data_IF_466826164872
#
_entry.id   IF_466826164872
#
_cell.length_a   1.000
_cell.length_b   1.000
_cell.length_c   1.000
_cell.angle_alpha   90.00
_cell.angle_beta   90.00
_cell.angle_gamma   90.00
#
_symmetry.space_group_name_H-M   'P 1'
#
loop_
_entity.id
_entity.type
_entity.pdbx_description
1 polymer ?
#
# COMPACT_ATOMS: atom_id res chain seq x y z
N UNK A 1 15.21 9.16 23.92
CA UNK A 1 15.88 8.38 23.29
C UNK A 1 14.81 8.19 21.75
N UNK A 2 14.46 8.54 20.77
CA UNK A 2 13.77 7.67 19.34
C UNK A 2 14.59 6.58 19.26
N UNK A 3 13.90 5.51 19.35
CA UNK A 3 14.28 3.98 19.10
C UNK A 3 14.32 4.34 17.76
N UNK A 4 15.65 4.09 17.36
CA UNK A 4 16.00 3.53 15.74
C UNK A 4 15.24 1.94 15.40
N UNK A 5 13.93 2.14 15.30
CA UNK A 5 13.74 0.74 14.48
C UNK A 5 14.67 0.63 13.22
N UNK A 6 15.34 0.01 12.88
CA UNK A 6 16.38 -0.38 12.48
C UNK A 6 16.06 -1.88 11.80
N UNK A 7 14.63 -1.47 11.36
CA UNK A 7 14.08 -2.68 10.35
C UNK A 7 14.25 -2.83 9.53
N UNK A 8 14.89 -3.85 8.44
CA UNK A 8 15.49 -4.02 7.23
C UNK A 8 14.67 -3.41 6.37
N UNK A 9 15.27 -2.44 5.60
CA UNK A 9 14.67 -1.46 4.04
C UNK A 9 14.81 -2.33 3.38
N UNK A 10 13.89 -1.65 2.19
CA UNK A 10 13.21 -2.46 0.91
C UNK A 10 14.38 -2.88 0.65
N UNK A 11 15.63 -1.45 0.50
CA UNK A 11 17.09 -1.19 0.07
C UNK A 11 17.73 -2.31 0.59
N UNK A 12 17.72 -2.45 1.98
CA UNK A 12 18.93 -4.04 2.55
C UNK A 12 18.36 -5.01 2.25
N UNK A 13 17.30 -5.34 1.82
CA UNK A 13 16.53 -6.54 1.64
C UNK A 13 16.64 -6.75 -0.18
N UNK A 14 17.05 -5.95 -0.96
CA UNK A 14 17.42 -5.92 -2.58
C UNK A 14 18.67 -5.91 -2.06
N UNK A 15 19.82 -5.70 -1.17
CA UNK A 15 21.01 -5.36 -1.73
C UNK A 15 21.01 -7.34 -1.32
N UNK A 16 20.44 -7.85 -0.28
CA UNK A 16 21.27 -8.89 0.34
C UNK A 16 20.53 -10.05 -0.81
N UNK A 17 19.48 -10.09 -1.96
CA UNK A 17 19.09 -10.44 -3.00
C UNK A 17 20.05 -10.41 -3.65
N UNK A 18 20.59 -9.33 -4.15
CA UNK A 18 21.91 -8.63 -5.24
C UNK A 18 23.18 -9.69 -5.09
N UNK A 19 23.47 -9.58 -3.33
CA UNK A 19 24.43 -9.88 -3.04
C UNK A 19 24.53 -11.71 -2.97
N UNK A 20 23.88 -12.14 -2.93
CA UNK A 20 23.27 -14.09 -2.70
C UNK A 20 23.82 -14.59 -4.17
N UNK A 21 23.67 -13.74 -5.49
CA UNK A 21 24.14 -14.16 -6.78
C UNK A 21 25.63 -13.17 -6.91
N UNK A 22 26.38 -12.97 -6.28
CA UNK A 22 27.71 -12.04 -6.59
C UNK A 22 27.35 -10.92 -6.63
N UNK A 23 26.56 -9.62 -7.38
CA UNK A 23 26.37 -8.75 -7.63
C UNK A 23 26.38 -7.66 -6.22
N UNK A 24 26.84 -6.41 -7.04
CA UNK A 24 27.64 -5.33 -5.77
C UNK A 24 26.39 -4.60 -5.66
N UNK A 25 26.06 -4.35 -4.24
CA UNK A 25 25.22 -3.55 -3.46
C UNK A 25 24.88 -1.98 -4.35
N UNK A 26 23.37 -1.50 -4.27
CA UNK A 26 23.12 -0.27 -4.80
C UNK A 26 23.05 0.26 -3.60
N UNK A 27 22.73 1.79 -3.48
CA UNK A 27 22.94 2.99 -3.05
C UNK A 27 21.23 3.36 -3.13
N UNK A 28 20.61 3.48 -4.07
CA UNK A 28 19.43 4.06 -3.66
C UNK A 28 18.63 2.55 -5.28
N UNK A 29 16.81 2.27 -5.17
CA UNK A 29 16.61 1.36 -5.57
C UNK A 29 15.75 2.23 -6.85
N UNK A 30 15.64 3.62 -6.62
CA UNK A 30 14.96 4.35 -8.06
C UNK A 30 16.45 5.81 -7.93
N UNK A 31 15.88 5.62 -9.35
CA UNK A 31 17.18 6.99 -9.58
C UNK A 31 16.73 8.32 -9.86
N UNK A 32 15.71 8.33 -10.88
CA UNK A 32 14.53 9.25 -10.71
C UNK A 32 13.65 9.41 -10.80
N UNK A 33 12.72 10.04 -10.14
CA UNK A 33 11.29 10.78 -9.96
C UNK A 33 11.15 11.48 -11.16
N UNK A 34 10.30 11.16 -12.51
CA UNK A 34 10.85 11.91 -13.46
C UNK A 34 8.66 12.18 -13.39
N UNK A 35 8.36 13.60 -12.95
CA UNK A 35 7.41 14.16 -13.16
C UNK A 35 6.97 14.88 -14.72
N UNK A 36 5.99 13.97 -15.24
CA UNK A 36 5.76 14.75 -16.24
C UNK A 36 4.29 15.51 -16.13
N UNK A 37 4.87 16.88 -16.35
CA UNK A 37 3.95 17.52 -16.26
C UNK A 37 3.28 18.02 -17.52
N UNK A 38 1.96 18.26 -17.94
CA UNK A 38 1.03 18.79 -18.58
C UNK A 38 1.06 20.05 -18.74
N UNK A 39 1.09 20.75 -19.53
CA UNK A 39 0.49 22.40 -19.77
C UNK A 39 -0.93 21.63 -20.02
N UNK A 40 -2.27 22.50 -19.19
CA UNK A 40 -3.76 22.38 -19.32
C UNK A 40 -3.91 23.49 -19.66
N UNK A 41 -3.64 24.51 -19.67
CA UNK A 41 -4.09 26.21 -19.70
C UNK A 41 -3.05 27.38 -19.25
N UNK A 42 -3.16 28.25 -19.71
CA UNK A 42 -2.47 29.85 -20.13
C UNK A 42 -3.30 30.33 -18.99
N UNK A 43 -2.85 31.20 -18.18
CA UNK A 43 -3.49 32.45 -17.67
C UNK A 43 -2.02 33.55 -17.23
N UNK A 44 -2.81 35.13 -16.76
CA UNK A 44 -1.62 35.96 -16.93
C UNK A 44 -2.19 35.83 -15.33
N UNK A 45 -0.94 36.04 -14.94
CA UNK A 45 -1.24 36.66 -13.30
C UNK A 45 0.51 36.96 -13.17
N UNK A 46 0.48 37.23 -11.25
CA UNK A 46 2.01 38.38 -10.42
C UNK A 46 1.93 36.92 -9.49
N UNK A 47 3.30 36.62 -9.05
CA UNK A 47 3.80 36.07 -8.06
C UNK A 47 4.54 37.01 -6.86
N UNK A 48 3.62 37.80 -5.81
CA UNK A 48 4.72 38.40 -4.54
C UNK A 48 4.79 37.71 -3.24
N UNK A 49 6.27 37.10 -3.13
CA UNK A 49 5.79 36.20 -2.14
C UNK A 49 5.18 34.62 -1.98
N UNK A 50 4.19 34.74 -1.13
CA UNK A 50 2.97 33.01 -1.24
C UNK A 50 2.38 33.87 -1.98
N UNK A 51 1.79 34.83 -2.46
CA UNK A 51 0.48 34.69 -3.02
C UNK A 51 0.79 35.00 -4.40
N UNK A 52 0.02 34.60 -5.10
CA UNK A 52 -0.54 34.52 -6.88
C UNK A 52 -1.54 35.28 -7.05
N UNK A 53 -1.36 36.47 -7.51
CA UNK A 53 -2.71 36.95 -7.90
C UNK A 53 -3.02 36.95 -9.38
N UNK A 54 -4.06 36.27 -10.23
CA UNK A 54 -4.33 36.17 -11.44
C UNK A 54 -6.08 36.58 -11.87
N UNK A 55 -6.42 36.32 -12.76
CA UNK A 55 -7.93 36.69 -13.04
C UNK A 55 -8.53 35.59 -13.30
N UNK A 56 -7.72 34.79 -13.38
CA UNK A 56 -8.56 33.10 -13.64
C UNK A 56 -8.93 32.61 -12.09
N UNK A 57 -10.36 32.26 -12.41
CA UNK A 57 -10.56 31.91 -11.19
C UNK A 57 -10.78 30.70 -11.01
N UNK A 58 -11.04 29.57 -10.16
CA UNK A 58 -10.97 28.16 -9.70
C UNK A 58 -9.80 27.53 -9.83
N UNK A 59 -8.46 27.71 -9.52
CA UNK A 59 -7.44 26.75 -10.03
C UNK A 59 -7.54 26.14 -8.92
N UNK A 60 -7.63 24.50 -8.91
CA UNK A 60 -7.88 23.83 -7.94
C UNK A 60 -6.47 23.87 -6.93
N UNK A 61 -6.28 23.37 -5.64
CA UNK A 61 -5.49 23.08 -4.80
C UNK A 61 -4.35 21.85 -5.46
N UNK A 62 -3.03 22.18 -5.08
CA UNK A 62 -2.25 20.83 -5.98
C UNK A 62 -2.36 21.37 -6.91
N UNK A 63 -2.38 22.20 -8.11
CA UNK A 63 -2.00 22.31 -9.78
C UNK A 63 -0.56 23.01 -9.43
N UNK A 64 0.24 22.38 -10.34
CA UNK A 64 1.33 23.01 -10.58
C UNK A 64 1.45 24.13 -11.46
N UNK A 65 2.33 25.31 -11.17
CA UNK A 65 1.59 26.34 -12.10
C UNK A 65 3.15 26.79 -12.30
N UNK A 66 3.48 27.13 -14.11
CA UNK A 66 5.22 27.09 -14.41
C UNK A 66 4.98 28.18 -15.17
N UNK A 67 5.81 28.62 -15.49
CA UNK A 67 6.49 29.97 -16.65
C UNK A 67 7.65 30.67 -15.98
N UNK A 68 8.23 30.91 -16.99
CA UNK A 68 9.44 31.99 -17.23
C UNK A 68 9.95 32.73 -15.93
N UNK A 69 10.47 32.50 -15.01
CA UNK A 69 10.79 32.89 -13.68
C UNK A 69 10.25 32.34 -12.42
N UNK A 70 9.39 30.97 -12.29
CA UNK A 70 8.44 30.38 -11.51
C UNK A 70 9.67 29.50 -11.55
N UNK A 71 9.86 28.95 -10.06
CA UNK A 71 10.43 27.95 -9.83
C UNK A 71 9.93 26.54 -9.43
N UNK A 72 10.32 26.06 -9.98
CA UNK A 72 10.28 24.42 -9.82
C UNK A 72 9.47 23.91 -8.75
N UNK A 73 8.36 23.17 -9.28
CA UNK A 73 7.53 22.87 -7.98
C UNK A 73 6.47 23.28 -7.29
N UNK A 74 6.35 24.83 -7.76
CA UNK A 74 5.62 25.26 -7.50
C UNK A 74 4.48 25.47 -7.42
N UNK A 75 3.33 25.04 -6.80
CA UNK A 75 2.03 24.67 -6.30
C UNK A 75 1.08 25.46 -5.69
N UNK A 76 -0.17 25.52 -6.02
CA UNK A 76 -1.32 25.91 -5.47
C UNK A 76 -1.35 25.53 -4.06
N UNK A 77 -1.00 25.73 -2.79
CA UNK A 77 -1.48 25.78 -1.37
C UNK A 77 -2.83 25.73 -0.86
N UNK A 78 -3.27 26.78 -1.18
CA UNK A 78 -4.50 27.13 -0.57
C UNK A 78 -5.38 27.76 -1.95
N UNK A 79 -6.87 27.66 -1.88
CA UNK A 79 -7.52 27.69 -2.88
C UNK A 79 -7.46 29.44 -2.86
N UNK A 80 -7.94 29.91 -4.17
CA UNK A 80 -8.50 31.26 -4.47
C UNK A 80 -9.51 32.16 -3.82
N UNK A 81 -9.63 33.40 -3.19
CA UNK A 81 -10.23 34.33 -2.64
C UNK A 81 -10.16 35.14 -3.58
N UNK A 82 -11.56 35.75 -4.03
CA UNK A 82 -11.59 37.10 -4.72
C UNK A 82 -11.15 38.25 -3.94
N UNK A 83 -10.19 38.86 -4.32
CA UNK A 83 -9.05 40.07 -3.74
C UNK A 83 -10.26 40.86 -3.19
N UNK A 84 -9.63 42.01 -2.06
CA UNK A 84 -10.77 43.11 -1.58
C UNK A 84 -9.78 43.67 -1.44
N UNK A 85 -10.16 45.22 -1.94
CA UNK A 85 -11.25 45.98 -2.44
C UNK A 85 -11.35 44.78 -4.19
N UNK A 86 -12.73 44.74 -4.63
CA UNK A 86 -13.02 44.27 -5.56
C UNK A 86 -12.42 45.26 -6.60
N UNK A 87 -11.25 44.54 -7.37
CA UNK A 87 -10.78 45.11 -8.73
C UNK A 87 -11.39 44.67 -9.59
N UNK A 88 -11.18 45.89 -10.89
CA UNK A 88 -11.70 45.79 -11.98
C UNK A 88 -10.70 45.54 -13.33
N UNK A 89 -10.35 44.09 -14.05
CA UNK A 89 -11.00 43.38 -13.50
C UNK A 89 -11.05 42.15 -11.96
N UNK A 90 -11.87 42.13 -11.97
CA UNK A 90 -11.70 41.09 -10.97
C UNK A 90 -10.52 39.97 -11.04
N UNK A 91 -10.06 40.12 -9.72
CA UNK A 91 -8.72 39.41 -9.53
C UNK A 91 -9.04 38.07 -8.41
N UNK A 92 -7.57 37.17 -8.35
CA UNK A 92 -8.41 36.15 -7.08
C UNK A 92 -6.97 36.08 -6.68
N UNK A 93 -6.69 36.15 -5.31
CA UNK A 93 -5.59 35.64 -5.09
C UNK A 93 -5.11 34.08 -3.91
N UNK A 94 -4.28 33.12 -4.94
CA UNK A 94 -4.18 32.10 -4.24
C UNK A 94 -3.03 32.20 -3.66
N UNK A 95 -2.31 31.16 -2.35
CA UNK A 95 -1.50 30.96 -1.64
C UNK A 95 -0.98 29.78 -2.61
N UNK A 96 0.39 30.13 -2.51
CA UNK A 96 1.52 29.40 -3.44
C UNK A 96 2.42 28.50 -2.11
N UNK A 97 3.15 26.98 -2.50
CA UNK A 97 3.72 26.65 -1.70
C UNK A 97 5.17 26.93 -1.56
N UNK A 98 5.36 28.16 -2.32
CA UNK A 98 6.99 28.48 -2.36
C UNK A 98 6.97 30.29 -2.50
N UNK A 99 7.55 30.81 -2.01
CA UNK A 99 7.96 32.20 -2.03
C UNK A 99 8.68 32.95 -2.80
N UNK A 100 8.30 33.80 -3.74
CA UNK A 100 8.81 33.84 -4.53
C UNK A 100 8.45 35.50 -5.46
N UNK A 101 8.77 35.88 -6.32
CA UNK A 101 8.09 37.24 -6.65
C UNK A 101 8.73 36.94 -8.53
N UNK A 102 7.53 37.27 -8.73
CA UNK A 102 7.46 36.93 -10.07
C UNK A 102 6.39 37.93 -10.78
N UNK A 103 7.05 39.21 -11.80
CA UNK A 103 6.07 40.66 -12.64
C UNK A 103 5.43 39.34 -13.67
N UNK A 104 4.03 40.46 -13.46
CA UNK A 104 2.51 40.00 -14.37
C UNK A 104 3.63 39.20 -15.42
N UNK A 105 3.12 38.00 -16.26
CA UNK A 105 3.11 37.41 -17.01
C UNK A 105 2.82 36.25 -17.64
N UNK A 106 2.65 35.78 -18.30
CA UNK A 106 1.59 34.51 -18.74
C UNK A 106 2.76 32.87 -18.46
N UNK A 107 1.64 32.51 -17.75
CA UNK A 107 1.68 31.37 -16.63
C UNK A 107 1.29 30.03 -17.00
N UNK A 108 1.66 28.57 -16.53
CA UNK A 108 0.98 27.66 -17.56
C UNK A 108 0.32 27.41 -16.10
N UNK A 109 -1.01 26.80 -16.18
CA UNK A 109 -1.02 25.65 -15.58
C UNK A 109 -1.07 24.39 -16.05
N UNK A 110 -0.28 23.77 -14.84
CA UNK A 110 -0.01 22.38 -15.11
C UNK A 110 -0.16 21.27 -14.35
N UNK A 111 -1.06 19.59 -14.40
CA UNK A 111 -1.07 19.00 -14.16
C UNK A 111 -0.17 17.73 -14.13
N UNK A 112 -0.08 17.07 -12.95
CA UNK A 112 0.95 15.94 -13.19
C UNK A 112 -0.27 14.43 -13.73
N UNK A 113 0.37 14.13 -14.80
CA UNK A 113 -0.14 13.35 -15.47
C UNK A 113 0.92 11.96 -15.24
N UNK A 114 1.68 11.59 -14.89
CA UNK A 114 2.26 10.55 -14.62
C UNK A 114 3.58 10.90 -13.82
N UNK A 115 3.73 9.73 -12.98
CA UNK A 115 4.62 9.18 -12.20
C UNK A 115 5.75 8.52 -12.75
N UNK A 116 6.55 8.34 -13.62
CA UNK A 116 7.56 7.60 -13.94
C UNK A 116 8.75 7.40 -12.77
N UNK A 117 9.25 5.78 -12.16
CA UNK A 117 10.11 5.82 -11.66
C UNK A 117 10.77 4.88 -12.69
N UNK A 118 11.89 5.35 -12.67
CA UNK A 118 13.06 5.11 -13.58
C UNK A 118 14.34 4.22 -12.77
N UNK A 119 14.62 2.88 -13.27
CA UNK A 119 15.10 1.88 -12.28
C UNK A 119 16.34 1.94 -13.13
N UNK A 120 18.07 2.47 -13.20
CA UNK A 120 19.27 2.15 -13.79
C UNK A 120 19.87 0.83 -13.95
N UNK A 121 19.23 0.10 -13.09
CA UNK A 121 19.85 -1.43 -13.24
C UNK A 121 18.67 -2.31 -13.40
N UNK A 122 18.80 -3.01 -14.61
CA UNK A 122 17.30 -3.80 -14.56
C UNK A 122 17.57 -5.33 -13.80
N UNK A 123 18.84 -5.02 -12.99
CA UNK A 123 18.91 -6.78 -12.04
C UNK A 123 18.28 -6.18 -10.76
N UNK A 124 18.21 -4.46 -10.51
CA UNK A 124 17.94 -4.12 -9.45
C UNK A 124 16.15 -4.33 -9.49
N UNK A 125 15.62 -3.73 -10.62
CA UNK A 125 14.23 -4.12 -11.02
C UNK A 125 13.47 -5.65 -10.56
N UNK A 126 14.26 -6.36 -11.55
CA UNK A 126 13.95 -7.94 -11.05
C UNK A 126 14.30 -8.52 -10.01
N UNK A 127 15.41 -7.82 -8.90
CA UNK A 127 15.15 -8.03 -7.22
C UNK A 127 14.09 -7.40 -6.38
N UNK A 128 13.64 -6.25 -6.69
CA UNK A 128 12.54 -5.23 -6.17
C UNK A 128 11.20 -6.28 -6.22
N UNK A 129 10.88 -6.54 -7.63
CA UNK A 129 9.69 -6.97 -8.16
C UNK A 129 9.66 -8.26 -7.84
N UNK A 130 10.56 -9.23 -7.74
CA UNK A 130 10.77 -10.41 -6.71
C UNK A 130 10.41 -10.54 -5.74
N UNK A 131 11.39 -9.31 -4.57
CA UNK A 131 11.00 -9.42 -3.23
C UNK A 131 9.31 -8.77 -3.06
N UNK A 132 8.70 -8.05 -4.07
CA UNK A 132 7.45 -7.66 -3.99
C UNK A 132 6.27 -8.67 -3.89
N UNK A 133 6.75 -9.41 -5.15
CA UNK A 133 5.60 -10.44 -5.52
C UNK A 133 5.88 -11.48 -4.77
N UNK A 134 7.22 -12.11 -3.96
CA UNK A 134 7.18 -12.69 -2.55
C UNK A 134 6.68 -12.67 -1.56
N UNK A 135 7.30 -11.01 -1.08
CA UNK A 135 6.02 -10.66 -0.01
C UNK A 135 4.85 -10.78 0.02
N UNK A 136 4.14 -10.49 -1.24
CA UNK A 136 2.91 -10.83 -1.60
C UNK A 136 2.41 -12.20 -1.17
N UNK A 137 3.14 -13.39 -1.87
CA UNK A 137 2.68 -14.31 -1.59
C UNK A 137 2.84 -15.10 -0.18
N UNK A 138 3.65 -14.83 0.69
CA UNK A 138 4.09 -15.14 1.89
C UNK A 138 2.99 -14.44 2.50
N UNK A 139 2.88 -13.40 2.88
CA UNK A 139 1.58 -12.45 4.00
C UNK A 139 -0.08 -13.39 3.28
N UNK A 140 0.24 -13.94 1.86
CA UNK A 140 -1.23 -14.56 1.60
C UNK A 140 -0.65 -15.83 2.26
N UNK A 141 -0.18 -16.57 3.12
CA UNK A 141 -0.43 -17.51 3.67
C UNK A 141 -1.24 -17.06 5.28
N UNK A 142 -1.42 -15.71 5.71
CA UNK A 142 -1.63 -16.39 6.48
C UNK A 142 -0.95 -16.41 8.22
N UNK A 143 -0.48 -14.97 8.38
CA UNK A 143 0.40 -15.15 9.66
C UNK A 143 -0.13 -13.93 10.84
N UNK A 144 0.13 -14.56 12.01
CA UNK A 144 -0.64 -13.47 13.34
C UNK A 144 -0.55 -12.25 13.14
N UNK A 145 0.63 -11.61 12.50
CA UNK A 145 0.77 -10.26 12.77
C UNK A 145 0.20 -9.92 11.45
N UNK A 146 -0.70 -10.37 10.37
CA UNK A 146 -1.52 -9.69 9.43
C UNK A 146 -3.01 -10.77 9.41
N UNK A 147 -3.42 -11.27 10.48
CA UNK A 147 -4.46 -11.68 11.01
C UNK A 147 -5.37 -10.71 11.95
N UNK A 148 -6.90 -10.82 11.24
CA UNK A 148 -7.39 -10.25 11.82
C UNK A 148 -8.47 -11.07 11.77
N UNK A 149 -9.17 -10.77 13.23
CA UNK A 149 -10.23 -11.59 13.44
C UNK A 149 -12.00 -10.79 13.69
N UNK A 150 -12.70 -10.63 13.40
CA UNK A 150 -14.16 -10.11 13.72
C UNK A 150 -14.26 -8.81 13.72
N UNK A 151 -13.17 -8.53 12.55
CA UNK A 151 -13.18 -6.91 11.85
C UNK A 151 -15.05 -6.44 11.26
N UNK A 152 -15.30 -5.24 11.63
CA UNK A 152 -16.37 -4.60 11.29
C UNK A 152 -16.42 -3.96 9.77
N UNK A 153 -16.70 -4.42 8.88
CA UNK A 153 -17.50 -3.65 7.89
C UNK A 153 -18.79 -3.19 7.68
N UNK A 154 -18.82 -1.82 7.02
CA UNK A 154 -19.82 -1.14 7.15
C UNK A 154 -20.37 -1.03 5.74
N UNK A 155 -21.67 -1.79 4.78
CA UNK A 155 -21.96 -1.35 3.83
C UNK A 155 -22.02 0.95 3.66
N UNK A 156 -22.02 1.04 2.20
CA UNK A 156 -22.08 2.29 2.19
C UNK A 156 -23.62 2.56 1.32
N UNK A 157 -23.88 3.74 1.09
CA UNK A 157 -25.34 4.51 0.80
C UNK A 157 -25.82 3.46 -0.40
N UNK A 158 -25.25 2.65 -1.04
CA UNK A 158 -25.60 1.99 -1.79
C UNK A 158 -25.87 0.45 -1.89
N UNK A 159 -25.65 -0.08 -0.03
CA UNK A 159 -25.82 -1.20 0.69
C UNK A 159 -24.65 -2.29 -0.31
N UNK A 160 -23.65 -1.62 -0.61
CA UNK A 160 -22.09 -2.24 -0.75
C UNK A 160 -21.30 -2.52 0.05
N UNK A 161 -20.81 -3.29 0.18
CA UNK A 161 -19.23 -3.29 1.33
C UNK A 161 -17.94 -3.12 -0.03
N UNK A 162 -17.39 -1.95 -0.14
CA UNK A 162 -16.12 -2.13 -0.71
C UNK A 162 -15.02 -2.57 0.02
N UNK A 163 -14.06 -3.19 -0.91
CA UNK A 163 -12.42 -3.92 0.13
C UNK A 163 -11.66 -2.79 -0.57
N UNK A 164 -10.67 -2.72 0.37
CA UNK A 164 -9.51 -1.84 0.21
C UNK A 164 -8.86 -3.04 -0.76
N UNK A 165 -6.93 -2.41 -1.25
CA UNK A 165 -6.48 -3.33 -2.11
C UNK A 165 -5.24 -4.18 -1.30
N UNK A 166 -5.02 -3.47 0.38
CA UNK A 166 -4.51 -4.43 0.84
C UNK A 166 -5.16 -5.37 1.60
N UNK A 167 -6.64 -5.35 1.75
CA UNK A 167 -7.11 -7.03 2.07
C UNK A 167 -6.86 -7.67 0.98
N UNK A 168 -5.71 -8.64 2.16
CA UNK A 168 -5.39 -9.78 0.55
C UNK A 168 -6.74 -11.05 0.53
N UNK A 169 -7.52 -11.62 1.88
CA UNK A 169 -8.24 -12.11 1.86
C UNK A 169 -9.31 -11.74 3.10
N UNK A 170 -10.99 -11.75 2.60
CA UNK A 170 -11.85 -10.80 3.26
C UNK A 170 -12.70 -12.88 3.41
N UNK A 171 -13.36 -12.82 4.62
CA UNK A 171 -14.16 -14.38 4.93
C UNK A 171 -15.19 -13.66 5.92
N UNK A 172 -16.50 -14.29 6.11
CA UNK A 172 -17.23 -13.69 6.69
C UNK A 172 -17.17 -14.33 8.23
N UNK A 173 -17.18 -13.84 9.31
CA UNK A 173 -16.95 -15.12 10.62
C UNK A 173 -18.43 -15.54 10.58
N UNK A 174 -17.93 -16.92 11.10
CA UNK A 174 -18.86 -18.34 11.47
C UNK A 174 -20.29 -17.07 12.11
N UNK A 175 -19.77 -16.65 13.17
CA UNK A 175 -21.04 -15.74 14.22
C UNK A 175 -21.78 -14.87 13.04
N UNK A 176 -21.32 -14.40 12.09
CA UNK A 176 -22.02 -13.71 11.16
C UNK A 176 -22.85 -14.25 10.17
N UNK A 177 -22.21 -16.03 9.35
CA UNK A 177 -22.52 -16.44 9.04
C UNK A 177 -24.19 -17.56 9.63
N UNK A 178 -24.15 -16.92 10.89
CA UNK A 178 -25.71 -18.14 11.59
C UNK A 178 -26.79 -17.33 11.97
N UNK A 179 -26.25 -15.54 11.87
CA UNK A 179 -27.42 -14.50 12.27
C UNK A 179 -28.70 -14.61 11.93
N UNK A 180 -29.91 -15.13 12.66
CA UNK A 180 -30.86 -15.42 12.49
C UNK A 180 -31.47 -16.28 11.29
N UNK A 181 -30.80 -17.51 11.41
CA UNK A 181 -31.24 -18.62 10.57
C UNK A 181 -30.49 -18.41 9.07
N UNK A 182 -30.10 -17.24 8.98
CA UNK A 182 -30.08 -17.28 7.32
C UNK A 182 -28.20 -17.24 7.04
N UNK A 183 -27.99 -18.46 6.54
CA UNK A 183 -26.03 -18.66 6.04
C UNK A 183 -26.04 -17.38 4.59
N UNK A 184 -24.99 -17.11 5.30
CA UNK A 184 -24.49 -15.79 4.56
C UNK A 184 -22.89 -16.57 4.09
N UNK A 185 -22.90 -16.42 2.53
CA UNK A 185 -21.24 -16.80 1.94
C UNK A 185 -20.60 -15.80 1.18
N UNK A 186 -19.35 -15.12 1.49
CA UNK A 186 -18.75 -14.43 1.17
C UNK A 186 -17.50 -14.31 -0.18
N UNK A 187 -17.19 -13.78 -0.90
CA UNK A 187 -16.44 -13.64 -1.66
C UNK A 187 -15.62 -12.42 -2.49
N UNK A 188 -14.45 -11.71 -2.35
CA UNK A 188 -13.73 -10.99 -2.57
C UNK A 188 -14.33 -10.85 -4.63
N UNK A 189 -15.24 -10.04 -5.15
CA UNK A 189 -15.20 -10.33 -6.54
C UNK A 189 -15.12 -8.83 -7.11
N UNK A 190 -13.75 -8.13 -7.98
CA UNK A 190 -13.99 -6.96 -8.10
C UNK A 190 -13.51 -5.90 -7.18
N UNK A 191 -13.20 -5.80 -5.85
CA UNK A 191 -13.10 -5.21 -4.89
C UNK A 191 -14.56 -5.17 -3.99
N UNK A 192 -15.45 -5.40 -4.31
CA UNK A 192 -16.44 -5.53 -3.45
C UNK A 192 -16.99 -6.89 -3.10
N UNK A 193 -17.39 -7.01 -1.71
CA UNK A 193 -17.97 -7.93 -0.97
C UNK A 193 -19.13 -8.74 -1.78
N UNK A 194 -18.96 -9.92 -2.40
CA UNK A 194 -20.45 -10.61 -3.03
C UNK A 194 -20.89 -11.48 -2.23
N UNK A 195 -22.09 -11.30 -1.97
CA UNK A 195 -22.92 -12.57 -1.57
C UNK A 195 -23.03 -13.83 -1.87
N UNK A 196 -22.34 -15.33 -2.26
CA UNK A 196 -22.52 -16.34 -3.13
C UNK A 196 -24.05 -16.77 -2.94
N UNK A 197 -24.67 -16.85 -1.76
CA UNK A 197 -25.85 -17.38 -1.53
C UNK A 197 -26.82 -16.73 -2.22
N UNK A 198 -26.89 -15.20 -1.59
CA UNK A 198 -27.97 -14.25 -2.97
C UNK A 198 -28.02 -13.66 -4.12
N UNK A 199 -26.63 -14.03 -4.34
CA UNK A 199 -26.08 -13.66 -5.81
C UNK A 199 -26.51 -11.73 -5.93
N UNK A 200 -25.65 -11.29 -4.89
CA UNK A 200 -25.89 -10.06 -4.62
C UNK A 200 -24.53 -9.31 -4.04
N UNK A 201 -24.38 -7.89 -4.85
CA UNK A 201 -23.54 -7.23 -4.10
C UNK A 201 -24.30 -6.41 -3.16
N UNK A 202 -25.51 -6.62 -2.36
CA UNK A 202 -26.15 -5.50 -1.34
C UNK A 202 -26.39 -6.37 -0.59
N UNK A 203 -25.98 -6.00 0.64
CA UNK A 203 -26.27 -6.00 1.68
C UNK A 203 -26.94 -5.57 2.51
N UNK A 204 -28.15 -5.80 3.75
CA UNK A 204 -29.19 -5.47 4.21
C UNK A 204 -28.82 -5.38 5.94
N UNK A 205 -27.68 -5.96 6.25
CA UNK A 205 -27.12 -5.39 7.55
C UNK A 205 -26.29 -4.71 7.47
N UNK A 206 -26.66 -3.61 8.70
CA UNK A 206 -26.21 -2.60 8.93
C UNK A 206 -24.27 -2.49 9.71
N UNK A 207 -24.12 -3.75 9.45
CA UNK A 207 -22.34 -4.14 9.88
C UNK A 207 -22.11 -5.88 9.65
N UNK A 208 -21.16 -6.02 9.01
CA UNK A 208 -20.97 -7.64 8.63
C UNK A 208 -19.58 -7.60 9.67
N UNK A 209 -19.40 -9.18 10.64
CA UNK A 209 -17.79 -8.93 11.14
C UNK A 209 -17.21 -9.93 10.22
N UNK A 210 -16.03 -9.52 9.41
CA UNK A 210 -15.44 -10.45 9.04
C UNK A 210 -13.75 -10.99 9.67
N UNK A 211 -13.18 -12.30 8.67
CA UNK A 211 -12.03 -12.33 9.31
C UNK A 211 -11.19 -12.02 8.26
N UNK A 212 -10.20 -11.04 8.50
CA UNK A 212 -9.49 -10.64 7.41
C UNK A 212 -7.62 -11.10 7.19
N UNK A 213 -7.30 -11.09 5.76
CA UNK A 213 -5.90 -10.87 6.01
C UNK A 213 -5.35 -9.75 5.49
N UNK A 214 -4.30 -8.67 5.81
CA UNK A 214 -3.89 -7.55 5.58
C UNK A 214 -2.46 -7.67 4.94
N UNK A 215 -2.33 -7.21 3.55
CA UNK A 215 -0.98 -6.66 3.18
C UNK A 215 -0.58 -5.50 3.50
N UNK A 216 0.91 -5.66 4.38
CA UNK A 216 1.38 -4.80 4.74
C UNK A 216 3.18 -4.44 4.26
N UNK A 217 3.18 -3.03 3.89
CA UNK A 217 4.39 -2.81 3.77
C UNK A 217 5.55 -3.34 3.99
N UNK A 218 6.43 -2.98 3.57
CA UNK A 218 7.64 -3.65 4.16
C UNK A 218 8.45 -3.59 5.48
N UNK A 219 7.88 -1.98 6.26
CA UNK A 219 8.61 -1.52 7.35
C UNK A 219 7.68 -2.24 8.40
N UNK A 220 6.27 -3.19 8.41
CA UNK A 220 5.50 -3.55 9.40
C UNK A 220 5.43 -5.10 9.37
N UNK A 221 6.42 -5.66 8.42
CA UNK A 221 6.77 -6.51 8.51
C UNK A 221 7.47 -7.03 9.66
N UNK A 222 7.16 -8.25 10.49
CA UNK A 222 7.88 -8.77 11.67
C UNK A 222 9.49 -8.85 10.72
N UNK A 223 10.72 -9.19 11.32
CA UNK A 223 12.23 -9.45 11.17
C UNK A 223 11.99 -10.97 10.95
N UNK A 224 11.55 -12.03 11.33
CA UNK A 224 11.75 -13.36 11.02
C UNK A 224 11.08 -13.65 9.59
N UNK A 225 10.01 -12.92 9.45
CA UNK A 225 9.43 -12.81 8.37
C UNK A 225 9.48 -11.97 7.06
N UNK A 226 10.06 -11.19 7.30
CA UNK A 226 11.36 -10.19 6.23
C UNK A 226 12.44 -11.33 5.95
N UNK A 227 13.36 -11.79 6.78
CA UNK A 227 13.88 -12.77 6.83
C UNK A 227 13.94 -13.95 5.60
N UNK A 228 12.54 -14.20 6.22
CA UNK A 228 12.13 -15.59 5.54
C UNK A 228 11.72 -15.23 3.76
N UNK A 229 11.41 -14.15 3.66
CA UNK A 229 10.57 -13.41 2.31
C UNK A 229 11.98 -12.71 1.59
N UNK A 230 13.37 -12.47 1.98
CA UNK A 230 14.25 -11.81 1.21
C UNK A 230 15.14 -13.52 0.76
N UNK A 231 14.55 -15.02 1.81
CA UNK A 231 15.98 -15.73 1.61
C UNK A 231 15.20 -16.99 0.36
N UNK A 232 13.45 -16.29 0.12
CA UNK A 232 12.51 -16.97 -1.05
C UNK A 232 12.85 -15.83 -1.96
N UNK A 233 12.86 -14.71 -2.09
CA UNK A 233 13.26 -14.21 -3.20
C UNK A 233 14.24 -14.20 -3.84
N UNK A 234 15.56 -14.76 -2.82
CA UNK A 234 16.79 -14.86 -3.68
C UNK A 234 17.08 -16.19 -3.99
N UNK A 235 16.45 -17.13 -3.97
CA UNK A 235 16.29 -18.40 -4.15
C UNK A 235 15.68 -18.23 -5.75
N UNK A 236 14.44 -17.81 -5.34
CA UNK A 236 13.73 -17.28 -7.17
C UNK A 236 14.59 -16.24 -8.06
N UNK A 237 15.08 -14.91 -7.47
CA UNK A 237 16.33 -14.53 -8.37
C UNK A 237 16.90 -15.16 -9.07
N UNK A 238 17.78 -16.16 -8.39
CA UNK A 238 19.01 -16.79 -8.41
C UNK A 238 18.95 -17.74 -10.07
N UNK A 239 17.40 -18.29 -9.76
CA UNK A 239 16.66 -19.19 -11.12
C UNK A 239 16.44 -18.44 -12.16
N UNK A 240 16.18 -16.94 -12.17
CA UNK A 240 15.74 -16.19 -12.87
C UNK A 240 16.65 -16.00 -13.64
N UNK A 241 17.74 -15.24 -12.82
CA UNK A 241 18.80 -14.24 -13.54
C UNK A 241 20.23 -14.99 -14.14
N UNK A 242 21.11 -16.24 -12.83
CA UNK A 242 21.83 -17.00 -13.05
C UNK A 242 21.90 -18.18 -13.78
N UNK A 243 20.63 -19.06 -13.52
CA UNK A 243 20.15 -20.39 -14.10
C UNK A 243 21.25 -21.93 -13.45
N UNK A 244 22.20 -21.36 -11.99
CA UNK A 244 22.99 -22.55 -11.70
C UNK A 244 22.17 -23.02 -10.05
N UNK A 245 21.91 -24.82 -10.68
CA UNK A 245 21.44 -25.55 -10.24
C UNK A 245 22.03 -25.73 -8.49
N UNK A 246 23.85 -25.86 -8.57
CA UNK A 246 24.03 -25.64 -7.31
C UNK A 246 23.64 -24.35 -6.30
N UNK A 247 24.00 -23.34 -6.80
CA UNK A 247 23.56 -21.82 -6.22
C UNK A 247 22.19 -22.25 -5.60
N UNK A 248 21.30 -22.31 -6.71
CA UNK A 248 19.43 -22.59 -6.32
C UNK A 248 19.77 -23.67 -4.78
N UNK A 249 20.24 -24.83 -4.83
CA UNK A 249 19.86 -25.75 -3.83
C UNK A 249 20.60 -25.07 -2.50
N UNK A 250 21.61 -24.22 -2.66
CA UNK A 250 22.26 -23.78 -1.44
C UNK A 250 21.34 -22.81 -0.84
N UNK A 251 20.86 -21.98 -1.46
CA UNK A 251 19.29 -20.87 -1.44
C UNK A 251 18.25 -21.24 -0.70
N UNK A 252 17.82 -22.31 -1.44
CA UNK A 252 16.97 -23.20 -0.90
C UNK A 252 16.92 -24.01 0.49
N UNK A 253 18.11 -24.23 1.00
CA UNK A 253 18.62 -24.34 2.05
C UNK A 253 18.45 -23.45 2.80
N UNK A 254 19.14 -22.49 2.73
CA UNK A 254 18.89 -21.03 3.71
C UNK A 254 17.11 -20.71 3.87
N UNK A 255 16.66 -20.47 2.66
CA UNK A 255 15.24 -20.33 2.26
C UNK A 255 14.13 -21.24 3.87
N UNK A 256 14.77 -22.79 3.73
CA UNK A 256 13.89 -23.67 4.60
C UNK A 256 14.27 -23.60 6.08
N UNK A 257 16.05 -22.89 6.15
CA UNK A 257 16.20 -22.41 7.57
C UNK A 257 15.10 -21.28 8.05
N UNK A 258 15.56 -20.10 6.68
CA UNK A 258 14.59 -19.22 7.34
C UNK A 258 13.05 -19.32 7.61
N UNK A 259 12.41 -20.00 7.21
CA UNK A 259 10.66 -20.78 7.22
C UNK A 259 10.46 -21.43 8.47
N UNK A 260 11.55 -21.73 8.86
CA UNK A 260 11.96 -22.42 10.45
C UNK A 260 12.13 -21.84 11.25
N UNK A 261 12.76 -20.57 11.08
CA UNK A 261 12.72 -19.30 12.34
C UNK A 261 11.43 -18.74 12.04
N UNK A 262 10.74 -18.54 11.11
CA UNK A 262 10.01 -17.71 10.70
C UNK A 262 8.26 -18.58 11.76
N UNK A 263 8.16 -19.50 11.52
CA UNK A 263 7.66 -20.89 11.94
C UNK A 263 7.74 -20.64 13.34
N UNK A 264 9.03 -20.75 13.89
CA UNK A 264 8.93 -20.78 15.36
C UNK A 264 8.46 -19.23 16.07
N UNK A 265 8.82 -18.08 15.32
CA UNK A 265 7.96 -17.18 15.65
C UNK A 265 6.54 -16.86 15.53
N UNK A 266 6.39 -17.45 14.53
CA UNK A 266 4.57 -17.57 14.52
C UNK A 266 4.38 -18.10 15.46
N UNK A 267 4.76 -19.32 15.97
CA UNK A 267 4.08 -20.17 17.16
C UNK A 267 4.17 -19.40 18.24
N UNK A 268 5.29 -18.73 18.36
CA UNK A 268 5.37 -18.13 19.64
C UNK A 268 4.19 -16.92 20.07
N UNK A 269 4.33 -16.32 18.64
CA UNK A 269 3.21 -15.29 18.97
C UNK A 269 1.67 -15.76 18.71
N UNK A 270 1.34 -16.79 18.31
CA UNK A 270 0.11 -17.24 18.58
C UNK A 270 -0.42 -18.16 19.30
N UNK A 271 0.43 -17.88 20.45
CA UNK A 271 -0.14 -19.08 21.32
C UNK A 271 -1.05 -20.21 21.02
N UNK A 272 -0.24 -20.81 20.17
CA UNK A 272 -1.41 -22.11 19.42
C UNK A 272 -1.28 -22.89 20.48
N UNK A 273 -2.33 -23.90 20.85
CA UNK A 273 -2.43 -24.95 21.63
C UNK A 273 -3.28 -25.80 21.05
N UNK A 274 -2.70 -27.42 21.74
CA UNK A 274 -3.49 -28.83 21.11
C UNK A 274 -5.58 -28.83 21.30
N UNK A 275 -6.06 -27.49 21.64
CA UNK A 275 -7.51 -27.48 21.35
C UNK A 275 -7.51 -26.04 20.77
N UNK A 276 -6.67 -25.46 19.97
CA UNK A 276 -7.45 -24.45 19.34
C UNK A 276 -6.56 -23.04 19.29
N UNK A 277 -6.63 -22.09 18.80
CA UNK A 277 -5.83 -20.33 18.79
C UNK A 277 -7.06 -19.86 20.44
N UNK A 278 -6.00 -19.22 20.72
CA UNK A 278 -7.17 -18.52 22.21
C UNK A 278 -7.87 -17.60 21.53
N UNK A 279 -9.13 -17.99 20.50
CA UNK A 279 -9.93 -16.83 19.94
C UNK A 279 -10.96 -16.57 21.65
N UNK A 280 -10.79 -15.09 21.90
CA UNK A 280 -11.50 -14.35 22.97
C UNK A 280 -11.47 -14.81 24.12
N UNK A 281 -12.84 -14.63 24.68
CA UNK A 281 -13.40 -14.48 25.86
C UNK A 281 -13.88 -16.59 26.20
N UNK A 282 -13.79 -17.28 25.64
CA UNK A 282 -14.47 -17.98 25.51
C UNK A 282 -13.07 -19.56 25.60
N UNK A 283 -11.84 -19.55 26.78
CA UNK A 283 -11.14 -20.66 26.98
C UNK A 283 -11.89 -21.93 27.43
N UNK A 284 -13.03 -22.21 27.05
CA UNK A 284 -13.54 -23.25 27.60
C UNK A 284 -14.84 -23.60 26.45
N UNK A 285 -14.38 -23.28 24.92
CA UNK A 285 -14.97 -23.45 23.46
C UNK A 285 -14.28 -24.89 23.86
N UNK A 286 -13.96 -25.72 24.57
CA UNK A 286 -13.54 -27.11 24.23
C UNK A 286 -14.09 -27.41 23.29
N UNK A 287 -13.17 -28.23 22.01
CA UNK A 287 -13.38 -29.18 21.15
C UNK A 287 -14.77 -29.53 20.89
N UNK A 288 -15.70 -28.68 20.23
CA UNK A 288 -17.20 -29.44 19.52
C UNK A 288 -16.75 -29.57 18.11
N UNK A 289 -17.06 -31.67 18.35
CA UNK A 289 -16.72 -32.04 17.28
C UNK A 289 -17.38 -31.28 15.68
N UNK A 290 -18.90 -31.19 16.33
CA UNK A 290 -19.52 -30.52 15.04
C UNK A 290 -18.94 -29.27 14.45
N UNK A 291 -18.61 -28.41 14.89
CA UNK A 291 -17.57 -27.36 14.33
C UNK A 291 -16.76 -27.73 13.23
N UNK A 292 -16.43 -28.84 13.53
CA UNK A 292 -15.08 -29.21 12.10
C UNK A 292 -15.91 -29.40 10.75
N UNK A 293 -17.64 -30.36 11.00
CA UNK A 293 -18.08 -30.07 9.99
C UNK A 293 -18.79 -28.85 9.40
N UNK A 294 -18.42 -27.64 9.93
CA UNK A 294 -19.31 -26.21 9.31
C UNK A 294 -18.41 -25.71 8.54
N UNK A 295 -17.81 -26.26 7.66
CA UNK A 295 -17.11 -25.44 6.84
C UNK A 295 -18.09 -24.32 5.57
#
# INVERSE_FOLDING_TARGET
>A
MPYLTTGSTELKAVNQILASVGQAPVTTLTTEETLIINEVSRFTGSIASTTLTTETANIPVGTYIGGTGVTDGTSIAVAGVEATPATDPVTFDYTVNISQTVSSRTLTRNEVTTRVETQTNPDVAIALNTLREVSREVQSEGWTFNKEFDYTLTPNSDNEVLIPDDMLQVDLNISSKRFNNRQFDSINRGGKLYDRIKHTYKWTDASLKVDILWYFEWAYIPDPIQAFIVARAASIFSSRTMGDPNLYQMLQQKEAFARAMAMEYECNQGDFSFFGEPQGENYYNSYKPFHTLQR
#
